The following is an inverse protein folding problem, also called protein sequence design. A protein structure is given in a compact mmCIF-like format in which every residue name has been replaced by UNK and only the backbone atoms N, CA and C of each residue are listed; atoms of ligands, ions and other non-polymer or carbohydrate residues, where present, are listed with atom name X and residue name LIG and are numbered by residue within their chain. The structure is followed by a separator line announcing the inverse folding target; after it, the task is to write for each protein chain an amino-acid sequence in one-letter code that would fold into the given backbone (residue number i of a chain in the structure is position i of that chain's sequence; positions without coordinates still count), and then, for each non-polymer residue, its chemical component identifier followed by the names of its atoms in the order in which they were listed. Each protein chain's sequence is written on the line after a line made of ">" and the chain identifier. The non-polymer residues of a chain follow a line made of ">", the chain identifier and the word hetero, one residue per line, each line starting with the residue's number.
data_IF_987312132203
#
_entry.id   IF_987312132203
#
_cell.length_a   1.000
_cell.length_b   1.000
_cell.length_c   1.000
_cell.angle_alpha   90.00
_cell.angle_beta   90.00
_cell.angle_gamma   90.00
#
_symmetry.space_group_name_H-M   'P 1'
#
loop_
_entity.id
_entity.type
_entity.pdbx_description
1 polymer ?
#
# COMPACT_ATOMS: atom_id res chain seq x y z
N UNK A 1 32.35 -21.78 -50.91
CA UNK A 1 33.12 -21.21 -49.74
C UNK A 1 31.59 -21.08 -48.72
N UNK A 2 31.37 -21.90 -47.66
CA UNK A 2 30.74 -22.27 -46.39
C UNK A 2 30.78 -20.89 -45.73
N UNK A 3 29.32 -20.30 -45.30
CA UNK A 3 29.57 -19.94 -44.09
C UNK A 3 27.67 -19.81 -43.81
N UNK A 4 27.21 -21.03 -43.10
CA UNK A 4 26.00 -21.05 -42.49
C UNK A 4 26.13 -20.57 -40.71
N UNK A 5 25.42 -19.47 -40.39
CA UNK A 5 25.15 -18.85 -39.38
C UNK A 5 24.02 -19.82 -39.08
N UNK A 6 23.82 -20.47 -37.99
CA UNK A 6 22.88 -21.12 -37.14
C UNK A 6 22.75 -19.83 -36.02
N UNK A 7 21.88 -19.27 -35.92
CA UNK A 7 20.89 -18.53 -34.88
C UNK A 7 20.20 -19.24 -33.64
N UNK A 8 20.64 -19.85 -33.34
CA UNK A 8 20.09 -21.00 -31.95
C UNK A 8 19.61 -19.72 -31.11
N UNK A 9 18.64 -19.04 -31.35
CA UNK A 9 17.99 -18.72 -30.00
C UNK A 9 17.58 -19.45 -28.78
N UNK A 10 17.88 -19.27 -27.82
CA UNK A 10 17.80 -19.87 -26.19
C UNK A 10 16.10 -19.66 -25.79
N UNK A 11 15.53 -20.43 -25.95
CA UNK A 11 14.14 -20.65 -24.94
C UNK A 11 14.40 -20.29 -23.82
N UNK A 12 14.42 -19.48 -23.08
CA UNK A 12 14.34 -19.13 -21.63
C UNK A 12 13.03 -19.66 -21.34
N UNK A 13 12.80 -20.85 -20.70
CA UNK A 13 11.63 -20.87 -19.90
C UNK A 13 11.51 -20.24 -18.70
N UNK A 14 10.77 -19.12 -18.64
CA UNK A 14 10.21 -18.40 -17.33
C UNK A 14 9.64 -19.44 -16.40
N UNK A 15 10.40 -19.78 -15.45
CA UNK A 15 9.90 -20.77 -14.25
C UNK A 15 8.79 -19.67 -13.42
N UNK A 16 7.35 -19.43 -13.58
CA UNK A 16 6.65 -19.16 -12.61
C UNK A 16 6.60 -19.42 -10.93
N UNK A 17 7.88 -18.75 -10.39
CA UNK A 17 7.44 -19.45 -8.94
C UNK A 17 6.09 -19.38 -8.63
N UNK A 18 5.44 -20.07 -8.03
CA UNK A 18 4.17 -20.44 -7.09
C UNK A 18 4.19 -19.52 -6.05
N UNK A 19 3.90 -18.15 -5.90
CA UNK A 19 4.15 -17.57 -4.35
C UNK A 19 2.92 -18.09 -3.57
N UNK A 20 3.66 -18.57 -2.62
CA UNK A 20 3.09 -18.84 -1.48
C UNK A 20 2.12 -17.60 -0.67
N UNK A 21 0.40 -17.58 -1.14
CA UNK A 21 0.00 -16.62 -0.29
C UNK A 21 0.12 -16.69 1.34
N UNK A 22 0.95 -16.71 1.89
CA UNK A 22 1.04 -16.22 3.17
C UNK A 22 0.81 -15.07 3.35
N UNK A 23 -0.84 -15.16 3.99
CA UNK A 23 -1.46 -13.76 4.92
C UNK A 23 -1.04 -13.02 5.56
N UNK A 24 -0.11 -11.88 5.95
CA UNK A 24 -0.03 -11.45 6.71
C UNK A 24 -1.12 -10.71 7.28
N UNK A 25 -0.69 -10.69 8.76
CA UNK A 25 -1.72 -10.12 9.96
C UNK A 25 -1.49 -8.48 9.43
N UNK A 26 -2.91 -7.56 9.73
CA UNK A 26 -2.60 -6.23 9.99
C UNK A 26 -2.31 -5.91 11.29
N UNK A 27 -0.99 -4.78 11.35
CA UNK A 27 -0.74 -4.63 12.95
C UNK A 27 -1.86 -3.77 13.77
N UNK A 28 -2.38 -3.45 12.85
CA UNK A 28 -3.72 -2.38 13.84
C UNK A 28 -4.99 -2.90 13.07
N UNK A 29 -5.44 -4.24 12.76
CA UNK A 29 -6.45 -4.28 12.39
C UNK A 29 -7.55 -3.66 11.61
N UNK A 30 -6.49 -2.65 10.55
CA UNK A 30 -6.67 -2.65 9.09
C UNK A 30 -6.59 -3.23 8.23
N UNK A 31 -6.57 -2.83 7.19
CA UNK A 31 -6.51 -3.49 5.96
C UNK A 31 -5.47 -3.10 5.31
N UNK A 32 -4.22 -4.26 4.86
CA UNK A 32 -3.19 -4.69 3.84
C UNK A 32 -3.33 -3.59 2.74
N UNK A 33 -2.20 -3.37 1.67
CA UNK A 33 -2.62 -3.07 0.46
C UNK A 33 -1.19 -3.22 0.01
N UNK A 34 -0.64 -4.34 -0.72
CA UNK A 34 0.57 -4.52 -1.03
C UNK A 34 1.52 -3.54 -2.21
N UNK A 35 2.77 -3.57 -2.32
CA UNK A 35 3.11 -2.44 -2.99
C UNK A 35 4.42 -3.18 -3.42
N UNK A 36 4.65 -3.02 -4.43
CA UNK A 36 6.15 -3.32 -5.65
C UNK A 36 5.98 -4.89 -5.07
N UNK A 37 5.14 -5.96 -6.00
CA UNK A 37 5.43 -7.15 -5.90
C UNK A 37 5.77 -7.56 -4.21
N UNK A 38 4.77 -7.27 -3.10
CA UNK A 38 5.29 -7.85 -2.08
C UNK A 38 6.45 -7.44 -0.85
N UNK A 39 7.03 -6.29 -1.99
CA UNK A 39 8.32 -5.30 -1.01
C UNK A 39 7.89 -4.83 -0.03
N UNK A 40 6.47 -4.15 -0.05
CA UNK A 40 6.44 -3.51 0.95
C UNK A 40 4.20 -3.57 1.40
N UNK A 41 4.13 -2.98 2.79
CA UNK A 41 2.84 -3.19 2.77
C UNK A 41 2.13 -1.74 3.32
N UNK A 42 1.04 -1.49 2.58
CA UNK A 42 0.23 -0.33 3.49
C UNK A 42 -0.68 -0.89 4.26
N UNK A 43 -0.85 -0.19 5.74
CA UNK A 43 -2.05 -0.38 6.58
C UNK A 43 -2.94 0.87 6.60
N UNK A 44 -3.88 0.54 6.01
CA UNK A 44 -5.49 1.51 6.46
C UNK A 44 -6.38 1.24 7.47
N UNK A 45 -6.08 1.92 8.67
CA UNK A 45 -7.57 1.81 9.77
C UNK A 45 -8.30 2.99 9.57
N UNK A 46 -9.48 2.75 9.75
CA UNK A 46 -10.41 3.88 9.82
C UNK A 46 -11.34 3.60 11.32
N UNK A 47 -11.10 4.84 11.48
CA UNK A 47 -12.28 5.21 12.66
C UNK A 47 -13.48 6.16 12.54
N UNK A 48 -14.03 5.29 12.41
CA UNK A 48 -15.96 5.56 11.87
C UNK A 48 -15.86 6.40 12.76
N UNK A 49 -15.86 6.19 14.35
CA UNK A 49 -16.55 7.47 15.44
C UNK A 49 -15.85 8.75 14.97
N UNK A 50 -14.28 8.67 15.45
CA UNK A 50 -13.56 9.92 14.93
C UNK A 50 -13.84 10.61 13.22
N UNK A 51 -14.13 9.78 12.38
CA UNK A 51 -14.23 9.90 11.40
C UNK A 51 -12.57 10.27 10.53
N UNK A 52 -11.78 9.46 11.10
CA UNK A 52 -9.88 9.59 10.87
C UNK A 52 -9.72 8.19 9.53
N UNK A 53 -8.71 8.40 9.18
CA UNK A 53 -7.74 7.31 8.04
C UNK A 53 -6.88 7.64 8.39
N UNK A 54 -5.90 6.15 9.07
CA UNK A 54 -4.59 6.84 9.36
C UNK A 54 -4.58 5.77 8.68
N UNK A 55 -2.60 5.76 7.31
CA UNK A 55 -1.83 4.74 6.95
C UNK A 55 -0.35 4.85 7.49
N UNK A 56 -0.31 3.35 8.24
CA UNK A 56 1.25 2.93 8.03
C UNK A 56 1.63 1.84 6.54
N UNK A 57 3.10 2.78 6.76
CA UNK A 57 4.01 2.17 6.05
C UNK A 57 4.87 0.97 6.72
N UNK A 58 4.63 -0.17 5.83
CA UNK A 58 5.16 -1.25 6.64
C UNK A 58 6.17 -1.91 5.79
N UNK A 59 6.87 -2.96 5.93
CA UNK A 59 7.70 -4.21 5.37
C UNK A 59 6.85 -5.19 4.67
N UNK A 60 7.50 -5.79 3.75
CA UNK A 60 6.75 -7.22 2.78
C UNK A 60 5.96 -7.77 4.20
N UNK A 61 5.67 -8.08 5.30
CA UNK A 61 5.70 -8.92 6.26
C UNK A 61 4.57 -8.02 7.29
N UNK A 62 4.60 -7.06 7.39
CA UNK A 62 3.63 -6.63 7.96
C UNK A 62 4.39 -6.10 9.31
N UNK A 63 5.51 -7.02 9.59
CA UNK A 63 6.43 -6.58 10.66
C UNK A 63 6.86 -5.63 11.61
N UNK A 64 7.23 -4.93 10.32
CA UNK A 64 8.03 -3.83 10.98
C UNK A 64 7.75 -2.33 9.85
N UNK A 65 7.61 -1.39 11.11
CA UNK A 65 7.23 0.43 9.98
C UNK A 65 8.56 0.37 9.22
N UNK A 66 8.16 1.10 8.03
CA UNK A 66 8.85 1.78 6.72
C UNK A 66 9.03 3.62 7.16
N UNK A 67 9.96 4.52 8.07
CA UNK A 67 10.23 5.55 7.78
C UNK A 67 10.19 6.46 6.20
N UNK A 68 8.87 7.35 6.11
CA UNK A 68 9.68 8.25 4.36
C UNK A 68 9.75 9.59 5.21
N UNK A 69 10.66 10.01 3.92
CA UNK A 69 10.66 11.23 3.79
C UNK A 69 9.55 12.39 3.54
N UNK A 70 8.79 11.94 3.93
CA UNK A 70 7.35 12.92 3.06
C UNK A 70 6.30 13.72 4.21
N UNK A 71 6.05 14.47 4.12
CA UNK A 71 5.13 15.63 5.27
C UNK A 71 3.65 14.93 5.06
N UNK A 72 3.02 13.97 3.79
CA UNK A 72 1.98 14.07 3.40
C UNK A 72 1.75 13.23 2.61
N UNK A 73 1.03 12.02 2.56
CA UNK A 73 0.72 11.33 1.08
C UNK A 73 -0.80 12.03 0.93
N UNK A 74 -0.83 11.84 -0.51
CA UNK A 74 -2.10 11.99 -1.26
C UNK A 74 -2.82 10.84 -1.98
N UNK A 75 -4.30 10.51 -1.15
CA UNK A 75 -4.95 9.56 -1.92
C UNK A 75 -6.22 10.44 -2.39
N UNK A 76 -6.41 10.06 -3.69
CA UNK A 76 -7.77 9.96 -4.29
C UNK A 76 -8.14 9.29 -4.54
N UNK A 77 -9.91 9.25 -3.98
CA UNK A 77 -10.89 8.41 -3.06
C UNK A 77 -11.95 8.33 -4.38
N UNK A 78 -12.91 7.19 -4.58
CA UNK A 78 -13.41 7.29 -5.11
C UNK A 78 -14.77 6.54 -4.20
N UNK A 79 -16.13 7.30 -3.64
CA UNK A 79 -16.91 6.65 -2.68
C UNK A 79 -18.58 6.74 -2.44
N UNK A 80 -19.02 5.70 -3.19
CA UNK A 80 -20.25 6.18 -3.44
C UNK A 80 -20.51 6.57 -4.96
N UNK A 81 -19.91 6.42 -6.01
CA UNK A 81 -19.73 7.69 -7.08
C UNK A 81 -18.77 9.00 -7.11
N UNK A 82 -18.64 9.47 -5.86
CA UNK A 82 -17.78 10.57 -5.68
C UNK A 82 -16.87 10.49 -5.69
N UNK A 83 -16.20 11.73 -6.22
CA UNK A 83 -14.76 11.63 -5.82
C UNK A 83 -14.37 12.53 -4.80
N UNK A 84 -13.21 12.13 -3.69
CA UNK A 84 -13.10 12.82 -2.82
C UNK A 84 -11.18 12.80 -2.97
N UNK A 85 -10.68 13.67 -1.63
CA UNK A 85 -9.46 13.58 -1.67
C UNK A 85 -8.93 13.66 -0.42
N UNK A 86 -8.06 13.12 0.07
CA UNK A 86 -7.47 12.93 1.23
C UNK A 86 -5.85 13.40 1.27
N UNK A 87 -5.45 14.54 2.33
CA UNK A 87 -3.97 14.73 2.12
C UNK A 87 -3.77 14.05 3.94
N UNK A 88 -2.96 12.72 3.44
CA UNK A 88 -2.35 12.22 4.62
C UNK A 88 -1.81 12.68 5.37
N UNK A 89 -1.71 13.49 6.59
CA UNK A 89 -0.60 14.44 7.16
C UNK A 89 0.50 13.39 7.86
N UNK A 90 1.76 13.38 7.62
CA UNK A 90 2.90 12.64 8.39
C UNK A 90 2.37 13.04 10.47
N UNK A 91 2.53 11.99 11.11
CA UNK A 91 2.19 11.82 12.67
C UNK A 91 3.63 11.60 13.06
N UNK A 92 4.45 12.47 13.70
CA UNK A 92 6.00 12.37 14.62
C UNK A 92 5.00 11.43 16.21
N UNK A 93 6.44 11.21 16.55
CA UNK A 93 6.14 10.17 17.45
C UNK A 93 7.36 9.97 18.67
N UNK A 94 7.06 10.38 19.28
CA UNK A 94 8.67 10.91 20.59
C UNK A 94 8.98 9.66 21.02
N UNK A 95 8.38 8.92 21.06
CA UNK A 95 8.56 7.56 22.01
C UNK A 95 9.53 6.25 20.81
N UNK A 96 9.26 6.71 19.94
CA UNK A 96 10.04 5.88 18.21
C UNK A 96 10.48 6.76 18.14
N UNK A 97 11.26 8.35 17.95
CA UNK A 97 11.20 9.79 17.24
C UNK A 97 11.54 9.53 16.18
N UNK A 98 10.51 9.18 15.36
CA UNK A 98 9.96 9.22 14.20
C UNK A 98 9.06 11.39 14.41
N UNK A 99 9.30 11.99 13.21
CA UNK A 99 9.13 13.30 12.96
C UNK A 99 8.31 13.43 11.64
N UNK A 100 7.68 14.94 11.49
CA UNK A 100 7.37 15.20 10.08
C UNK A 100 8.42 14.95 9.10
N UNK A 101 8.15 14.09 8.37
CA UNK A 101 9.06 13.93 7.57
C UNK A 101 10.36 12.78 7.23
N UNK A 102 9.91 12.06 8.71
CA UNK A 102 10.52 10.47 9.28
C UNK A 102 9.65 9.95 9.56
N UNK A 103 8.60 9.34 9.37
CA UNK A 103 7.97 8.71 9.81
C UNK A 103 6.96 7.81 9.00
N UNK A 104 6.75 6.39 9.51
CA UNK A 104 5.67 5.58 9.06
C UNK A 104 4.73 5.82 9.18
N UNK A 105 3.71 6.69 10.06
CA UNK A 105 2.46 6.54 10.19
C UNK A 105 2.00 8.42 9.65
N UNK A 106 0.93 8.12 8.75
CA UNK A 106 -0.27 9.24 8.17
C UNK A 106 -1.25 9.70 8.61
N UNK A 107 -1.99 10.61 9.10
CA UNK A 107 -3.77 10.70 8.38
C UNK A 107 -4.05 11.75 8.40
N UNK A 108 -5.67 11.23 8.06
CA UNK A 108 -6.45 12.11 7.90
C UNK A 108 -7.85 12.45 8.07
N UNK A 109 -8.77 13.34 8.26
CA UNK A 109 -9.99 13.50 8.40
C UNK A 109 -10.95 13.65 7.39
N UNK A 110 -11.69 13.43 7.86
CA UNK A 110 -13.17 13.77 6.67
C UNK A 110 -14.20 13.59 7.06
N UNK A 111 -15.23 13.87 7.06
CA UNK A 111 -16.78 13.64 7.46
C UNK A 111 -17.66 11.82 6.98
N UNK A 112 -17.27 11.87 6.12
CA UNK A 112 -17.54 11.11 4.99
C UNK A 112 -17.20 9.50 5.51
N UNK A 113 -15.98 9.85 6.41
CA UNK A 113 -15.30 8.33 6.91
C UNK A 113 -15.63 7.80 8.10
N UNK A 114 -16.99 9.17 8.77
CA UNK A 114 -17.75 8.37 10.04
C UNK A 114 -19.04 7.74 9.30
N UNK A 115 -19.52 7.87 7.91
CA UNK A 115 -20.96 6.98 7.45
C UNK A 115 -20.43 5.48 6.45
N UNK A 116 -19.50 5.93 5.70
CA UNK A 116 -18.98 5.41 4.32
C UNK A 116 -17.85 4.17 5.03
N UNK A 117 -17.78 2.87 5.15
CA UNK A 117 -17.30 2.14 5.61
C UNK A 117 -16.17 1.08 4.45
N UNK A 118 -16.73 2.16 2.88
CA UNK A 118 -16.51 1.20 2.08
C UNK A 118 -15.58 1.89 0.60
N UNK A 119 -14.64 2.09 0.34
CA UNK A 119 -14.27 2.63 -0.61
C UNK A 119 -12.88 2.39 -1.73
N UNK A 120 -12.95 3.04 -2.77
CA UNK A 120 -11.87 2.47 -3.58
C UNK A 120 -10.92 3.86 -4.03
N UNK A 121 -9.62 3.88 -4.65
CA UNK A 121 -8.93 5.07 -4.47
C UNK A 121 -7.36 4.19 -5.01
N UNK A 122 -6.91 5.60 -4.98
CA UNK A 122 -5.34 5.52 -5.35
C UNK A 122 -4.34 6.72 -4.98
N UNK A 123 -3.31 6.00 -4.39
CA UNK A 123 -1.64 6.79 -4.59
C UNK A 123 -1.48 7.35 -6.15
N UNK A 124 -0.71 8.00 -6.48
CA UNK A 124 -0.62 8.36 -7.70
C UNK A 124 0.96 7.88 -7.64
N UNK A 125 1.78 8.59 -6.60
CA UNK A 125 3.35 8.05 -6.71
C UNK A 125 3.35 8.20 -5.11
N UNK A 126 4.21 6.92 -4.85
CA UNK A 126 4.75 6.59 -3.21
C UNK A 126 5.84 6.42 -3.55
N UNK A 127 6.75 7.35 -2.96
CA UNK A 127 8.63 6.28 -3.00
C UNK A 127 8.86 6.01 -1.69
N UNK A 128 9.29 4.99 -1.53
CA UNK A 128 9.73 4.10 -0.20
C UNK A 128 10.89 3.56 -0.51
N UNK A 129 11.77 3.73 0.59
CA UNK A 129 13.02 3.38 0.42
C UNK A 129 13.93 3.90 -1.19
N UNK A 130 13.78 4.78 -1.93
CA UNK A 130 13.87 5.52 -3.07
C UNK A 130 13.79 4.88 -4.21
N UNK A 131 12.62 3.94 -4.46
CA UNK A 131 12.02 3.42 -4.97
C UNK A 131 10.55 4.07 -5.56
N UNK A 132 10.10 4.35 -6.58
CA UNK A 132 8.88 5.22 -6.83
C UNK A 132 7.96 3.52 -7.70
N UNK A 133 6.72 3.77 -6.42
CA UNK A 133 5.95 3.18 -7.23
C UNK A 133 4.76 3.96 -7.50
N UNK A 134 4.01 3.94 -8.35
CA UNK A 134 2.94 4.90 -9.37
C UNK A 134 1.74 4.17 -9.44
N UNK A 135 0.59 4.60 -9.55
CA UNK A 135 -1.20 4.25 -9.12
C UNK A 135 -1.23 2.83 -8.43
N UNK A 136 -0.54 3.36 -6.83
CA UNK A 136 -1.03 2.25 -5.89
C UNK A 136 -2.32 1.98 -5.57
N UNK A 137 -3.15 1.19 -6.00
CA UNK A 137 -4.42 0.92 -6.24
C UNK A 137 -4.67 0.82 -4.33
N UNK A 138 -5.79 1.58 -4.31
CA UNK A 138 -6.45 1.03 -2.35
C UNK A 138 -8.07 0.73 -2.97
N UNK A 139 -8.10 -0.09 -1.87
CA UNK A 139 -9.78 -0.61 -1.62
C UNK A 139 -9.98 -1.00 -0.07
N UNK A 140 -10.93 -0.06 0.17
CA UNK A 140 -10.87 -0.41 1.82
C UNK A 140 -12.36 -0.94 2.02
N UNK A 141 -12.77 -2.27 2.95
CA UNK A 141 -11.59 -2.89 3.46
C UNK A 141 -10.94 -3.73 2.02
N UNK A 142 -9.88 -4.35 2.13
CA UNK A 142 -10.06 -5.68 1.28
C UNK A 142 -10.70 -6.71 1.52
N UNK A 143 -11.90 -7.14 0.75
CA UNK A 143 -12.84 -8.22 0.88
C UNK A 143 -11.59 -9.35 0.80
N UNK A 144 -11.37 -10.00 1.91
CA UNK A 144 -10.88 -11.56 1.93
C UNK A 144 -11.70 -12.23 1.73
N UNK A 145 -12.07 -12.84 -0.02
CA UNK A 145 -12.81 -13.63 -0.13
C UNK A 145 -11.60 -14.37 0.08
N UNK A 146 -12.74 -15.43 1.07
CA UNK A 146 -11.97 -16.90 2.13
C UNK A 146 -12.72 -18.26 0.97
N UNK A 147 -11.09 -18.31 0.63
CA UNK A 147 -11.30 -19.31 -0.15
C UNK A 147 -11.39 -20.38 0.53
N UNK A 148 -12.66 -21.05 1.38
CA UNK A 148 -13.26 -22.13 1.54
C UNK A 148 -12.46 -23.24 1.02
N UNK A 149 -11.13 -24.30 1.20
CA UNK A 149 -11.29 -25.44 0.59
C UNK A 149 -11.55 -26.42 2.18
#
# INVERSE_FOLDING_TARGET
>A
MQRLIVFLTLLATVAFAKEAHHQHVAPHGGTLVEVGEHQFALEFVRDAAAGTLTLYILDAHAENFVRLPAKSIEVAIEVKGRAEKLSLAAVANELSGETVGDTSQFTASAEWLKREGEFAGKIAALEIRGAAFKDVAVTFPVNKDHDED
#
